data_IF_596868817249
#
_entry.id   IF_596868817249
#
_cell.length_a   1.000
_cell.length_b   1.000
_cell.length_c   1.000
_cell.angle_alpha   90.00
_cell.angle_beta   90.00
_cell.angle_gamma   90.00
#
_symmetry.space_group_name_H-M   'P 1'
#
loop_
_entity.id
_entity.type
_entity.pdbx_description
1 polymer ?
#
# COMPACT_ATOMS: atom_id res chain seq x y z
N UNK A 1 13.21 -26.45 9.16
CA UNK A 1 13.44 -25.22 9.05
C UNK A 1 12.02 -23.89 9.44
N UNK A 2 11.51 -24.20 9.11
CA UNK A 2 9.70 -23.89 9.00
C UNK A 2 9.13 -23.96 10.80
N UNK A 3 9.73 -24.93 10.92
CA UNK A 3 9.28 -24.99 12.94
C UNK A 3 10.21 -23.87 13.79
N UNK A 4 11.36 -23.72 12.96
CA UNK A 4 12.55 -23.03 13.85
C UNK A 4 12.06 -21.48 13.62
N UNK A 5 11.52 -20.82 12.27
CA UNK A 5 11.01 -19.50 12.28
C UNK A 5 9.64 -19.36 12.91
N UNK A 6 8.68 -20.20 13.03
CA UNK A 6 7.89 -20.26 13.78
C UNK A 6 7.80 -20.40 15.47
N UNK A 7 9.03 -20.77 15.73
CA UNK A 7 9.10 -20.22 17.18
C UNK A 7 10.05 -19.02 17.44
N UNK A 8 10.62 -18.49 16.50
CA UNK A 8 11.52 -17.30 17.05
C UNK A 8 10.38 -16.28 16.89
N UNK A 9 9.16 -16.30 15.86
CA UNK A 9 8.42 -15.03 15.57
C UNK A 9 7.35 -15.37 16.74
N UNK A 10 6.93 -16.17 17.42
CA UNK A 10 6.12 -17.00 18.07
C UNK A 10 6.47 -16.12 19.46
N UNK A 11 8.16 -15.68 19.79
CA UNK A 11 8.51 -15.55 21.17
C UNK A 11 8.46 -13.46 20.48
N UNK A 12 8.92 -13.28 19.61
CA UNK A 12 8.88 -11.72 18.92
C UNK A 12 7.14 -10.89 19.27
N UNK A 13 6.33 -12.23 18.97
CA UNK A 13 4.67 -11.57 19.03
C UNK A 13 4.69 -11.57 20.22
N UNK A 14 4.94 -11.92 21.32
CA UNK A 14 4.65 -11.64 22.94
C UNK A 14 5.49 -10.80 23.36
N UNK A 15 4.91 -9.31 22.83
CA UNK A 15 5.23 -8.23 23.53
C UNK A 15 6.77 -7.50 23.53
N UNK A 16 7.21 -7.57 22.65
CA UNK A 16 9.20 -7.55 22.65
C UNK A 16 9.01 -5.66 22.81
N UNK A 17 9.71 -5.51 24.05
CA UNK A 17 10.10 -4.57 24.98
C UNK A 17 11.86 -4.17 24.49
N UNK A 18 11.78 -3.27 22.75
CA UNK A 18 12.62 -2.97 22.05
C UNK A 18 14.00 -2.73 22.72
N UNK A 19 13.35 -2.05 24.43
CA UNK A 19 15.28 -1.80 25.27
C UNK A 19 15.45 -2.86 25.82
N UNK A 20 14.71 -4.25 25.45
CA UNK A 20 15.60 -5.28 26.42
C UNK A 20 16.41 -6.74 25.01
N UNK A 21 16.07 -5.54 23.61
CA UNK A 21 16.85 -6.47 23.00
C UNK A 21 18.47 -6.33 23.04
N UNK A 22 18.95 -7.76 23.57
CA UNK A 22 20.42 -7.77 23.74
C UNK A 22 21.14 -7.26 22.40
N UNK A 23 22.18 -6.77 22.14
CA UNK A 23 22.83 -6.48 20.64
C UNK A 23 23.23 -8.36 20.38
N UNK A 24 23.71 -9.08 20.94
CA UNK A 24 23.91 -10.55 20.71
C UNK A 24 22.98 -11.39 20.00
N UNK A 25 21.45 -10.75 20.49
CA UNK A 25 19.93 -11.52 19.53
C UNK A 25 20.30 -10.99 18.25
N UNK A 26 20.69 -9.72 18.24
CA UNK A 26 20.22 -9.14 16.94
C UNK A 26 21.23 -9.92 15.69
N UNK A 27 22.17 -9.93 16.34
CA UNK A 27 23.95 -10.14 15.82
C UNK A 27 23.61 -12.18 15.48
N UNK A 28 22.85 -12.58 16.49
CA UNK A 28 22.44 -13.97 15.89
C UNK A 28 20.96 -14.46 15.59
N UNK A 29 20.17 -13.19 14.69
CA UNK A 29 19.08 -13.34 14.00
C UNK A 29 19.58 -13.86 12.72
N UNK A 30 19.03 -14.58 12.07
CA UNK A 30 19.30 -15.35 10.83
C UNK A 30 17.57 -15.38 10.18
N UNK A 31 18.01 -13.99 9.40
CA UNK A 31 17.03 -13.41 8.49
C UNK A 31 17.16 -14.37 7.24
N UNK A 32 15.90 -15.13 6.57
CA UNK A 32 15.59 -15.91 5.68
C UNK A 32 15.81 -14.99 4.45
N UNK A 33 17.01 -15.33 3.64
CA UNK A 33 16.33 -14.56 2.28
C UNK A 33 15.58 -14.95 1.38
N UNK A 34 14.67 -14.15 1.71
CA UNK A 34 13.05 -14.57 0.45
C UNK A 34 12.48 -13.09 0.84
N UNK A 35 11.74 -12.61 -0.52
CA UNK A 35 10.88 -11.79 -0.44
C UNK A 35 9.84 -11.79 0.71
N UNK A 36 9.29 -10.54 1.14
CA UNK A 36 7.78 -10.42 1.88
C UNK A 36 7.25 -11.26 1.53
N UNK A 37 6.33 -11.35 0.26
CA UNK A 37 5.76 -11.83 -0.49
C UNK A 37 5.66 -13.57 -0.04
N UNK A 38 6.90 -14.25 -0.17
CA UNK A 38 7.49 -15.40 0.46
C UNK A 38 7.30 -15.59 1.59
N UNK A 39 7.84 -14.82 2.74
CA UNK A 39 7.93 -14.54 3.67
C UNK A 39 6.29 -15.21 4.71
N UNK A 40 5.31 -14.33 3.99
CA UNK A 40 4.32 -14.45 4.58
C UNK A 40 3.38 -15.58 4.18
N UNK A 41 3.78 -16.20 2.84
CA UNK A 41 2.89 -17.18 2.01
C UNK A 41 3.63 -18.16 3.34
N UNK A 42 5.02 -18.72 3.52
CA UNK A 42 5.48 -19.80 4.42
C UNK A 42 4.78 -19.57 5.34
N UNK A 43 4.30 -18.55 6.51
CA UNK A 43 4.21 -18.49 7.63
C UNK A 43 2.72 -17.91 8.57
N UNK A 44 2.01 -17.76 7.08
CA UNK A 44 0.86 -17.65 7.22
C UNK A 44 -0.16 -18.83 8.15
N UNK A 45 -0.92 -18.52 9.10
CA UNK A 45 -1.51 -19.44 9.92
C UNK A 45 -2.56 -20.41 8.87
N UNK A 46 -3.31 -19.79 7.77
CA UNK A 46 -4.01 -20.53 7.12
C UNK A 46 -4.78 -19.43 6.10
N UNK A 47 -5.31 -19.84 4.85
CA UNK A 47 -5.50 -18.59 3.65
C UNK A 47 -6.82 -18.25 4.40
N UNK A 48 -7.53 -19.01 4.59
CA UNK A 48 -8.79 -18.49 5.57
C UNK A 48 -8.45 -17.39 6.76
N UNK A 49 -7.96 -17.32 7.54
CA UNK A 49 -7.83 -16.73 8.55
C UNK A 49 -7.61 -15.37 8.10
N UNK A 50 -8.36 -14.39 8.85
CA UNK A 50 -8.03 -12.85 8.79
C UNK A 50 -6.81 -12.60 8.97
N UNK A 51 -5.98 -12.04 7.61
CA UNK A 51 -4.90 -10.92 7.66
C UNK A 51 -5.11 -9.55 8.32
N UNK A 52 -5.91 -8.95 7.74
CA UNK A 52 -6.39 -7.93 8.29
C UNK A 52 -7.66 -7.58 8.52
N UNK A 53 -7.74 -6.82 10.34
CA UNK A 53 -8.95 -6.13 10.62
C UNK A 53 -9.29 -5.00 10.07
N UNK A 54 -10.26 -4.17 9.19
CA UNK A 54 -10.22 -3.05 9.39
C UNK A 54 -11.89 -2.22 9.50
N UNK A 55 -11.70 -1.72 10.80
CA UNK A 55 -13.27 -1.30 10.66
C UNK A 55 -14.24 -1.89 10.52
N UNK A 56 -14.45 -3.07 11.28
CA UNK A 56 -15.37 -4.02 11.37
C UNK A 56 -15.56 -5.06 10.15
N UNK A 57 -14.63 -4.93 9.26
CA UNK A 57 -14.31 -5.96 7.57
C UNK A 57 -13.10 -6.73 8.15
N UNK A 58 -13.40 -8.18 8.35
CA UNK A 58 -12.00 -9.05 7.97
C UNK A 58 -11.64 -9.55 6.24
N UNK A 59 -10.65 -9.17 6.18
CA UNK A 59 -10.11 -9.27 4.99
C UNK A 59 -8.83 -10.38 5.43
N UNK A 60 -9.10 -11.65 4.58
CA UNK A 60 -8.64 -13.29 4.71
C UNK A 60 -6.98 -13.10 4.22
N UNK A 61 -6.13 -14.12 4.32
CA UNK A 61 -5.17 -14.39 4.05
C UNK A 61 -5.32 -14.40 2.37
N UNK A 62 -6.20 -15.31 1.94
CA UNK A 62 -6.76 -15.71 0.49
C UNK A 62 -6.58 -14.29 -0.07
N UNK A 63 -7.72 -13.30 0.42
CA UNK A 63 -7.82 -12.04 -0.47
C UNK A 63 -7.00 -10.80 -0.75
N UNK A 64 -6.18 -11.28 0.37
CA UNK A 64 -4.76 -10.11 0.21
C UNK A 64 -3.71 -10.43 -0.76
N UNK A 65 -3.74 -11.67 -0.72
CA UNK A 65 -3.00 -12.81 -1.85
C UNK A 65 -3.70 -12.77 -3.21
N UNK A 66 -5.05 -12.63 -3.38
CA UNK A 66 -5.89 -12.66 -5.10
C UNK A 66 -5.48 -11.00 -5.20
N UNK A 67 -5.98 -10.04 -4.06
CA UNK A 67 -5.22 -8.71 -4.58
C UNK A 67 -3.74 -8.24 -4.85
N UNK A 68 -3.23 -9.09 -4.36
CA UNK A 68 -2.10 -8.54 -4.61
C UNK A 68 -1.82 -8.89 -5.98
N UNK A 69 -2.04 -10.18 -6.54
CA UNK A 69 -1.71 -11.04 -7.96
C UNK A 69 -2.40 -9.75 -8.87
N UNK A 70 -4.11 -9.45 -8.54
CA UNK A 70 -4.55 -8.25 -9.67
C UNK A 70 -3.54 -7.01 -9.48
N UNK A 71 -3.24 -6.06 -8.43
CA UNK A 71 -2.46 -5.39 -8.14
C UNK A 71 -1.46 -5.32 -8.81
N UNK A 72 -0.83 -6.47 -9.26
CA UNK A 72 0.77 -6.72 -9.79
C UNK A 72 0.37 -6.82 -11.56
N UNK A 73 -0.63 -7.39 -11.72
CA UNK A 73 -0.71 -7.23 -13.01
C UNK A 73 -1.41 -5.96 -13.80
N UNK A 74 -1.97 -5.12 -12.67
CA UNK A 74 -2.43 -3.62 -13.48
C UNK A 74 -1.04 -2.91 -13.32
N UNK A 75 -0.15 -2.92 -12.54
CA UNK A 75 0.78 -2.51 -12.34
C UNK A 75 2.00 -2.48 -13.58
N UNK A 76 2.09 -3.79 -13.86
CA UNK A 76 2.82 -4.25 -15.45
C UNK A 76 1.88 -3.75 -16.66
N UNK A 77 0.81 -3.42 -16.33
CA UNK A 77 -0.27 -2.75 -17.28
C UNK A 77 -0.29 -1.75 -17.73
N UNK A 78 0.51 -0.93 -16.60
CA UNK A 78 0.52 0.62 -16.49
C UNK A 78 2.31 0.56 -16.60
N UNK A 79 3.06 -0.23 -17.12
CA UNK A 79 4.61 -0.42 -17.68
C UNK A 79 5.23 0.15 -16.42
N UNK A 80 4.84 -0.51 -15.26
CA UNK A 80 6.01 -0.66 -13.65
C UNK A 80 6.94 -2.04 -14.25
N UNK A 81 8.23 -1.55 -14.05
CA UNK A 81 9.50 -2.22 -14.51
C UNK A 81 9.93 -2.64 -12.47
N UNK A 82 10.59 -3.56 -13.05
CA UNK A 82 11.48 -3.95 -11.66
C UNK A 82 12.33 -2.67 -11.70
N UNK A 83 12.92 -2.81 -10.50
CA UNK A 83 13.89 -1.02 -9.79
C UNK A 83 12.87 0.21 -9.69
N UNK A 84 11.59 0.36 -10.80
CA UNK A 84 10.88 1.23 -10.09
C UNK A 84 10.31 1.25 -9.21
N UNK A 85 10.30 3.13 -8.90
CA UNK A 85 9.47 3.80 -7.41
C UNK A 85 7.94 3.95 -7.99
N UNK A 86 7.24 2.99 -6.94
CA UNK A 86 5.70 3.46 -7.25
C UNK A 86 4.96 4.76 -6.02
N UNK A 87 5.31 5.92 -6.53
CA UNK A 87 4.06 6.80 -5.80
C UNK A 87 3.21 6.44 -5.33
N UNK A 88 2.82 6.14 -3.76
CA UNK A 88 1.61 5.90 -2.46
C UNK A 88 1.03 6.81 -2.08
N UNK A 89 0.50 7.61 -1.91
CA UNK A 89 0.28 8.77 -1.10
C UNK A 89 -1.10 8.06 -0.79
N UNK A 90 -1.65 6.89 -0.30
CA UNK A 90 -2.68 6.28 0.15
C UNK A 90 -2.03 6.24 2.31
N UNK A 91 -3.25 6.40 2.91
CA UNK A 91 -2.91 6.04 4.39
C UNK A 91 -2.89 4.47 4.56
N UNK A 92 -3.25 4.26 5.77
CA UNK A 92 -2.93 2.73 6.16
C UNK A 92 -4.37 2.22 5.88
N UNK A 93 -4.52 2.03 4.69
CA UNK A 93 -5.70 0.88 4.58
C UNK A 93 -5.11 -0.14 3.22
N UNK A 94 -6.48 -1.19 3.64
CA UNK A 94 -6.19 -2.86 3.27
C UNK A 94 -5.26 -2.99 2.08
N UNK A 95 -5.60 -1.71 0.91
CA UNK A 95 -5.13 -1.84 -0.35
C UNK A 95 -4.06 -1.15 -0.40
N UNK A 96 -3.63 -0.18 0.76
CA UNK A 96 -1.83 -0.12 0.45
C UNK A 96 -0.92 -1.50 1.02
N UNK A 97 -1.68 -1.98 1.62
CA UNK A 97 -0.86 -3.62 2.25
C UNK A 97 -0.59 -4.27 0.51
N UNK A 98 -1.57 -4.55 0.08
CA UNK A 98 -2.09 -5.35 -1.51
C UNK A 98 -0.91 -4.63 -2.24
N UNK A 99 -1.12 -3.22 -2.56
CA UNK A 99 0.09 -2.85 -3.30
C UNK A 99 1.39 -2.67 -3.11
N UNK A 100 2.01 -2.63 -1.59
CA UNK A 100 3.08 -2.97 -1.36
C UNK A 100 3.51 -3.98 -1.52
N UNK A 101 3.12 -5.36 -1.35
CA UNK A 101 3.21 -6.95 -1.83
C UNK A 101 3.42 -6.73 -3.47
N UNK A 102 2.16 -6.33 -3.98
CA UNK A 102 1.87 -6.05 -5.43
C UNK A 102 3.55 -5.59 -6.07
N UNK A 103 3.58 -4.54 -5.62
CA UNK A 103 5.31 -3.61 -6.22
C UNK A 103 6.22 -4.74 -5.92
N UNK A 104 6.56 -5.28 -4.56
CA UNK A 104 7.45 -5.65 -4.62
C UNK A 104 7.87 -7.43 -5.72
N UNK A 105 6.45 -7.86 -5.86
CA UNK A 105 6.19 -8.83 -7.00
C UNK A 105 6.60 -8.74 -8.01
N UNK A 106 6.75 -7.03 -8.86
CA UNK A 106 7.14 -6.66 -9.80
C UNK A 106 8.33 -6.20 -9.97
N UNK A 107 9.31 -6.83 -8.44
CA UNK A 107 10.45 -5.73 -8.27
C UNK A 107 10.35 -4.52 -8.06
N UNK A 108 9.37 -3.84 -8.26
CA UNK A 108 9.58 -2.30 -7.54
C UNK A 108 9.80 -1.71 -6.05
N UNK A 109 9.51 -0.63 -6.08
CA UNK A 109 9.45 -0.04 -4.38
C UNK A 109 8.39 0.66 -4.29
N UNK A 110 8.01 0.99 -3.27
CA UNK A 110 6.36 2.28 -2.47
C UNK A 110 7.61 3.17 -2.58
N UNK A 111 7.16 3.99 -2.95
CA UNK A 111 7.97 6.10 -2.84
C UNK A 111 6.34 6.52 -1.26
N UNK A 112 6.89 6.38 -0.36
CA UNK A 112 5.89 6.75 0.44
C UNK A 112 5.62 8.26 0.72
N UNK A 113 4.29 8.70 1.53
CA UNK A 113 4.26 10.53 1.10
C UNK A 113 5.55 11.14 2.16
N UNK A 114 5.66 12.34 1.47
CA UNK A 114 6.71 12.90 2.66
C UNK A 114 5.57 13.82 3.39
N UNK A 115 6.32 14.99 4.37
CA UNK A 115 5.96 16.01 4.94
C UNK A 115 4.84 17.00 4.32
N UNK A 116 5.33 17.66 3.38
CA UNK A 116 4.69 18.64 2.55
C UNK A 116 4.85 18.56 1.10
N UNK A 117 4.06 18.96 0.26
CA UNK A 117 3.19 18.87 -1.23
C UNK A 117 5.01 19.25 -2.16
N UNK A 118 5.69 20.02 -1.52
CA UNK A 118 6.79 20.18 -2.34
C UNK A 118 7.88 19.04 -2.22
N UNK A 119 8.13 18.76 -0.82
CA UNK A 119 9.07 17.21 -0.85
C UNK A 119 8.05 16.25 -1.45
N UNK A 120 6.77 16.13 -1.64
CA UNK A 120 5.81 15.21 -2.31
C UNK A 120 6.22 15.51 -4.15
N UNK A 121 6.13 16.31 -4.27
CA UNK A 121 6.58 16.89 -5.90
C UNK A 121 7.67 16.20 -6.54
N UNK A 122 8.95 17.07 -5.30
CA UNK A 122 10.59 16.58 -5.62
C UNK A 122 10.75 14.87 -5.79
N UNK A 123 10.14 13.92 -4.68
CA UNK A 123 10.24 13.12 -4.93
C UNK A 123 9.73 12.68 -5.55
N UNK A 124 8.36 12.91 -6.60
CA UNK A 124 7.71 11.88 -7.29
C UNK A 124 8.64 12.36 -8.78
N UNK A 125 9.01 13.51 -8.80
CA UNK A 125 10.04 14.42 -9.91
C UNK A 125 11.33 13.16 -10.13
N UNK A 126 11.61 12.73 -8.35
CA UNK A 126 13.20 12.05 -8.67
C UNK A 126 13.09 10.76 -9.18
N UNK A 127 11.64 10.18 -8.30
CA UNK A 127 11.42 8.94 -9.19
C UNK A 127 11.29 8.37 -10.43
N UNK A 128 10.86 9.30 -11.20
CA UNK A 128 10.55 9.73 -12.75
C UNK A 128 9.33 8.97 -13.44
N UNK A 129 8.21 8.41 -12.05
CA UNK A 129 7.04 7.69 -12.10
C UNK A 129 6.39 8.42 -13.01
N UNK A 130 5.70 7.37 -14.58
CA UNK A 130 4.51 8.08 -14.92
C UNK A 130 3.20 7.87 -14.45
N UNK A 131 2.93 7.29 -13.55
CA UNK A 131 1.81 7.21 -12.38
C UNK A 131 1.83 7.22 -10.61
N UNK A 132 0.82 7.25 -10.12
CA UNK A 132 0.91 7.38 -8.62
C UNK A 132 -0.52 7.47 -8.33
N UNK A 133 -0.77 6.91 -6.79
CA UNK A 133 -1.39 6.42 -6.27
C UNK A 133 -1.77 7.54 -4.92
N UNK A 134 -3.25 8.15 -4.90
CA UNK A 134 -3.20 8.61 -4.18
C UNK A 134 -5.30 8.28 -3.47
N UNK A 135 -5.81 9.30 -2.47
CA UNK A 135 -6.70 8.96 -2.15
C UNK A 135 -7.97 10.02 -2.61
N UNK A 136 -8.86 10.21 -3.32
CA UNK A 136 -10.01 10.82 -3.73
C UNK A 136 -10.42 11.99 -2.98
N UNK A 137 -9.50 12.29 -2.10
CA UNK A 137 -9.69 13.58 -1.75
C UNK A 137 -8.42 14.68 -1.92
N UNK A 138 -8.08 14.08 -2.64
CA UNK A 138 -6.76 14.86 -4.25
C UNK A 138 -7.50 16.03 -4.61
N UNK A 139 -7.02 17.26 -3.79
CA UNK A 139 -7.58 18.50 -4.73
C UNK A 139 -7.39 18.50 -6.14
N UNK A 140 -7.87 19.43 -7.18
CA UNK A 140 -7.63 20.07 -8.28
C UNK A 140 -6.45 20.52 -8.15
N UNK A 141 -5.74 21.71 -7.33
CA UNK A 141 -4.36 22.38 -7.24
C UNK A 141 -3.41 21.14 -7.03
N UNK A 142 -3.74 20.59 -6.10
CA UNK A 142 -2.82 19.52 -5.72
C UNK A 142 -2.37 18.31 -7.23
N UNK A 143 -3.15 17.86 -7.62
CA UNK A 143 -3.03 17.09 -8.97
C UNK A 143 -2.39 17.72 -10.36
N UNK A 144 -2.46 19.49 -10.29
CA UNK A 144 -1.99 20.26 -11.27
C UNK A 144 -0.61 20.46 -10.83
N UNK A 145 -0.06 20.70 -9.45
CA UNK A 145 0.93 20.67 -9.28
C UNK A 145 1.89 19.12 -9.18
N UNK A 146 1.52 18.38 -8.98
CA UNK A 146 1.86 16.89 -9.56
C UNK A 146 1.65 16.50 -11.01
N UNK A 147 1.24 17.18 -12.02
CA UNK A 147 1.12 16.85 -13.24
C UNK A 147 2.26 17.83 -14.04
N UNK A 148 2.15 18.91 -13.73
CA UNK A 148 3.02 19.95 -14.41
C UNK A 148 4.46 19.92 -13.50
N UNK A 149 4.69 19.25 -12.84
CA UNK A 149 6.27 18.79 -11.81
C UNK A 149 6.90 17.81 -11.88
N UNK A 150 6.29 17.19 -12.89
CA UNK A 150 6.84 15.53 -12.80
C UNK A 150 6.47 14.88 -13.82
N UNK A 151 6.76 14.33 -13.77
CA UNK A 151 6.33 12.93 -15.19
C UNK A 151 5.15 12.58 -15.09
N UNK A 152 4.17 12.48 -14.33
CA UNK A 152 2.77 11.87 -13.68
C UNK A 152 1.75 12.08 -14.60
N UNK A 153 1.74 10.98 -15.69
CA UNK A 153 0.94 11.15 -16.84
C UNK A 153 -0.29 10.50 -16.29
N UNK A 154 -0.77 9.59 -15.35
CA UNK A 154 -1.60 8.78 -14.51
C UNK A 154 -1.97 9.21 -13.01
N UNK A 155 -2.96 9.25 -12.57
CA UNK A 155 -3.33 9.13 -11.01
C UNK A 155 -4.69 8.34 -10.85
N UNK A 156 -3.89 7.45 -9.89
CA UNK A 156 -5.22 6.67 -9.81
C UNK A 156 -5.19 6.81 -7.82
N UNK A 157 -6.82 7.28 -8.37
CA UNK A 157 -7.56 7.53 -6.81
C UNK A 157 -8.21 5.93 -6.14
N UNK A 158 -8.06 6.37 -5.06
CA UNK A 158 -8.34 5.48 -4.18
C UNK A 158 -9.35 5.73 -2.77
N UNK A 159 -10.82 5.84 -2.98
CA UNK A 159 -11.76 5.76 -2.13
C UNK A 159 -11.12 5.15 -0.37
N UNK A 160 -10.72 5.94 0.59
CA UNK A 160 -10.83 5.34 1.78
C UNK A 160 -11.25 4.45 2.80
N UNK A 161 -12.84 4.15 2.52
CA UNK A 161 -13.49 3.60 2.76
C UNK A 161 -13.45 2.02 1.72
N UNK A 162 -12.92 2.10 0.74
CA UNK A 162 -13.12 0.72 -0.64
C UNK A 162 -12.98 -0.22 0.08
N UNK A 163 -12.42 -1.04 1.46
CA UNK A 163 -12.53 -2.69 1.94
C UNK A 163 -13.48 -2.31 3.10
N UNK A 164 -13.96 -1.21 3.32
CA UNK A 164 -15.13 -1.40 4.82
C UNK A 164 -16.62 -0.89 4.09
N UNK A 165 -17.42 -0.78 5.13
CA UNK A 165 -18.54 -0.27 5.26
C UNK A 165 -18.75 0.59 6.40
N UNK A 166 -18.63 2.13 5.44
CA UNK A 166 -18.14 3.43 5.97
C UNK A 166 -19.33 3.20 7.17
N UNK A 167 -20.45 2.73 7.21
CA UNK A 167 -21.46 2.72 8.16
C UNK A 167 -21.20 1.89 9.42
N UNK A 168 -20.26 1.24 9.24
CA UNK A 168 -19.28 0.55 10.31
C UNK A 168 -18.70 1.09 11.12
N UNK A 169 -17.90 2.44 10.82
CA UNK A 169 -16.94 3.32 11.17
C UNK A 169 -17.19 4.06 12.32
N UNK A 170 -16.28 4.40 13.29
CA UNK A 170 -16.52 5.31 14.40
C UNK A 170 -16.98 7.09 13.95
N UNK A 171 -18.17 7.09 14.53
CA UNK A 171 -18.62 9.01 14.22
C UNK A 171 -17.22 9.97 13.78
N UNK A 172 -16.41 9.65 14.96
CA UNK A 172 -15.11 10.37 14.87
C UNK A 172 -14.14 10.15 13.36
N UNK A 173 -13.92 9.12 12.92
CA UNK A 173 -13.66 8.35 11.72
C UNK A 173 -14.33 9.66 10.53
N UNK A 174 -15.69 9.01 10.49
CA UNK A 174 -16.44 9.42 9.29
C UNK A 174 -16.39 11.08 9.20
N UNK A 175 -16.30 11.50 10.81
CA UNK A 175 -16.03 13.29 10.53
C UNK A 175 -14.76 13.11 9.94
N UNK A 176 -13.70 13.64 10.53
CA UNK A 176 -12.40 12.89 10.03
C UNK A 176 -12.51 12.59 8.05
N UNK A 177 -12.87 11.86 7.85
CA UNK A 177 -12.91 11.85 6.29
C UNK A 177 -13.89 12.83 5.39
N UNK A 178 -14.87 13.19 6.16
CA UNK A 178 -15.99 14.41 5.35
C UNK A 178 -15.01 15.85 5.46
N UNK A 179 -14.28 15.93 7.03
CA UNK A 179 -13.48 16.96 6.57
C UNK A 179 -11.84 17.21 6.33
N UNK A 180 -11.68 16.08 5.07
CA UNK A 180 -11.34 15.60 4.53
C UNK A 180 -10.82 16.52 2.88
N UNK A 181 -12.38 16.73 2.60
CA UNK A 181 -13.16 16.91 1.28
C UNK A 181 -13.43 18.45 1.23
N UNK A 182 -12.23 19.35 1.40
CA UNK A 182 -12.62 20.25 1.62
C UNK A 182 -12.42 21.20 0.24
N UNK A 183 -12.23 20.85 -0.47
CA UNK A 183 -12.24 21.69 -1.72
C UNK A 183 -12.88 20.29 -3.07
N UNK A 184 -12.39 20.90 -4.43
CA UNK A 184 -12.94 20.61 -5.88
C UNK A 184 -12.00 19.20 -5.68
N UNK A 185 -12.09 18.18 -5.64
CA UNK A 185 -11.12 16.95 -5.97
C UNK A 185 -11.13 17.22 -7.41
N UNK A 186 -9.50 16.08 -7.45
CA UNK A 186 -9.21 16.10 -8.69
C UNK A 186 -10.42 14.97 -9.87
N UNK A 187 -10.50 15.69 -11.30
CA UNK A 187 -11.17 14.95 -11.62
C UNK A 187 -10.13 15.36 -13.16
N UNK A 188 -10.65 14.84 -14.54
CA UNK A 188 -10.42 15.30 -15.77
C UNK A 188 -9.74 13.83 -16.52
N UNK A 189 -8.87 13.53 -17.57
CA UNK A 189 -8.16 12.83 -18.64
C UNK A 189 -7.56 11.82 -17.75
N UNK A 190 -6.24 12.30 -16.76
CA UNK A 190 -5.20 11.91 -16.15
C UNK A 190 -5.51 11.07 -15.18
N UNK A 191 -6.88 10.76 -14.21
CA UNK A 191 -7.72 10.63 -13.32
C UNK A 191 -8.32 9.17 -14.08
N UNK A 192 -7.89 8.00 -12.91
CA UNK A 192 -8.16 7.07 -13.07
C UNK A 192 -9.10 6.04 -11.82
N UNK A 193 -9.95 5.82 -11.58
CA UNK A 193 -10.31 5.26 -10.26
C UNK A 193 -9.74 4.07 -10.06
N UNK A 194 -10.06 3.54 -8.70
CA UNK A 194 -9.20 2.56 -8.35
C UNK A 194 -9.93 1.29 -9.34
N UNK A 195 -11.00 0.99 -9.44
CA UNK A 195 -11.83 0.23 -10.18
C UNK A 195 -10.76 -0.15 -11.86
N UNK A 196 -11.10 0.80 -12.65
CA UNK A 196 -10.73 0.89 -13.85
C UNK A 196 -9.24 0.91 -13.62
N UNK A 197 -7.97 1.28 -12.42
CA UNK A 197 -7.08 0.33 -12.65
C UNK A 197 -6.95 -1.25 -12.30
N UNK A 198 -7.81 -1.49 -11.88
CA UNK A 198 -7.69 -3.48 -11.52
C UNK A 198 -7.60 -3.42 -12.90
N UNK A 199 -9.16 -3.23 -13.61
CA UNK A 199 -9.90 -3.79 -14.99
C UNK A 199 -8.13 -3.50 -15.87
N UNK A 200 -7.23 -2.99 -16.05
CA UNK A 200 -6.06 -2.98 -16.72
C UNK A 200 -5.58 -4.00 -16.32
N UNK A 201 -5.38 -4.97 -15.78
CA UNK A 201 -4.45 -6.33 -15.24
C UNK A 201 -5.26 -7.56 -16.05
N UNK A 202 -7.03 -7.15 -16.23
CA UNK A 202 -7.46 -8.51 -16.89
C UNK A 202 -7.42 -8.99 -18.54
N UNK A 203 -6.65 -7.73 -19.06
CA UNK A 203 -6.35 -8.23 -20.20
C UNK A 203 -5.51 -8.90 -20.79
#
# INVERSE_FOLDING_TARGET
QTQYYRNTISSLAGGININNIKKEHIENLQIPLCTMNQYLQYNMPGMDIPAIHYYGTDITWAEVFENTEKIARSLKALGCKEGDQVPSFLRSVPEFISLFLAAERVGASILCRMNSLKENVEAVASAGSHFMFAHDFLTVEEMNTFLSGTNVEKIILLPPCNSCDIEAMPDYVRNSLNENYTGECAHGPAIITWAEFLALGEN
#
